data_IF_131506555483
#
_entry.id   IF_131506555483
#
_cell.length_a   1.000
_cell.length_b   1.000
_cell.length_c   1.000
_cell.angle_alpha   90.00
_cell.angle_beta   90.00
_cell.angle_gamma   90.00
#
_symmetry.space_group_name_H-M   'P 1'
#
loop_
_entity.id
_entity.type
_entity.pdbx_description
1 polymer ?
#
# COMPACT_ATOMS: atom_id res chain seq x y z
N UNK A 1 8.30 46.49 4.02
CA UNK A 1 8.60 44.87 4.81
C UNK A 1 8.43 44.30 5.98
N UNK A 2 6.88 44.90 6.99
CA UNK A 2 6.52 43.52 7.61
C UNK A 2 5.59 42.92 6.79
N UNK A 3 4.67 43.09 5.92
CA UNK A 3 3.65 42.40 4.99
C UNK A 3 4.64 41.65 4.14
N UNK A 4 5.64 41.29 3.91
CA UNK A 4 6.55 40.36 3.29
C UNK A 4 7.06 39.31 4.34
N UNK A 5 7.43 39.54 5.37
CA UNK A 5 7.48 38.74 6.46
C UNK A 5 6.17 37.76 6.89
N UNK A 6 4.80 38.40 6.67
CA UNK A 6 3.90 37.84 7.04
C UNK A 6 3.01 36.80 6.16
N UNK A 7 3.39 37.13 4.98
CA UNK A 7 2.76 36.07 3.79
C UNK A 7 4.35 35.02 3.90
N UNK A 8 5.61 35.22 3.72
CA UNK A 8 6.32 34.06 3.95
C UNK A 8 5.99 33.46 5.38
N UNK A 9 5.91 33.76 5.92
CA UNK A 9 5.05 32.67 7.65
C UNK A 9 3.54 32.10 7.16
N UNK A 10 3.04 32.41 6.03
CA UNK A 10 1.82 32.08 6.37
C UNK A 10 2.28 30.81 4.77
N UNK A 11 3.01 31.22 3.61
CA UNK A 11 2.93 30.10 3.19
C UNK A 11 3.84 28.89 3.45
N UNK A 12 4.79 29.14 4.34
CA UNK A 12 5.60 28.30 5.45
C UNK A 12 4.78 26.89 5.88
N UNK A 13 3.38 27.01 6.22
CA UNK A 13 2.24 26.44 6.70
C UNK A 13 1.98 25.45 5.97
N UNK A 14 1.49 26.31 4.69
CA UNK A 14 0.79 25.06 3.39
C UNK A 14 1.50 24.20 3.05
N UNK A 15 3.29 24.25 3.28
CA UNK A 15 3.55 22.84 2.70
C UNK A 15 3.98 22.17 2.99
N UNK A 16 3.17 21.61 4.27
CA UNK A 16 2.74 20.26 4.93
C UNK A 16 2.11 19.56 4.28
N UNK A 17 1.74 19.48 3.22
CA UNK A 17 1.63 18.27 2.26
C UNK A 17 2.62 17.27 2.69
N UNK A 18 2.61 16.36 3.75
CA UNK A 18 2.92 14.80 3.80
C UNK A 18 2.88 14.34 2.20
N UNK A 19 3.61 14.19 1.47
CA UNK A 19 3.51 13.21 0.71
C UNK A 19 3.02 12.03 1.40
N UNK A 20 2.00 11.56 1.49
CA UNK A 20 1.02 10.98 2.05
C UNK A 20 1.79 9.52 1.03
N UNK A 21 2.22 8.50 1.18
CA UNK A 21 2.69 7.64 0.28
C UNK A 21 0.98 6.56 0.40
N UNK A 22 0.33 7.39 -0.67
CA UNK A 22 -0.93 6.60 -0.66
C UNK A 22 -1.24 5.16 -1.37
N UNK A 23 -1.79 4.48 -0.50
CA UNK A 23 -2.32 3.10 -1.26
C UNK A 23 -3.16 3.30 -2.54
N UNK A 24 -2.80 2.81 -3.63
CA UNK A 24 -3.79 3.43 -4.71
C UNK A 24 -4.61 1.98 -4.72
N UNK A 25 -5.65 2.08 -5.04
CA UNK A 25 -6.69 0.75 -5.08
C UNK A 25 -6.55 -0.07 -6.77
N UNK A 26 -6.01 -0.84 -7.17
CA UNK A 26 -6.08 -1.59 -8.33
C UNK A 26 -7.09 -2.36 -8.83
N UNK A 27 -7.49 -3.23 -7.63
CA UNK A 27 -9.03 -4.12 -8.56
C UNK A 27 -9.38 -4.22 -6.93
N UNK A 28 -10.93 -4.12 -7.14
CA UNK A 28 -11.86 -4.35 -6.20
C UNK A 28 -13.08 -5.81 -6.57
N UNK A 29 -12.53 -6.77 -6.30
CA UNK A 29 -13.66 -8.08 -6.09
C UNK A 29 -14.42 -8.38 -5.35
N UNK A 30 -15.56 -8.01 -5.39
CA UNK A 30 -16.57 -8.17 -4.67
C UNK A 30 -16.81 -9.02 -4.23
N UNK A 31 -16.82 -10.25 -4.99
CA UNK A 31 -17.58 -11.65 -5.08
C UNK A 31 -16.79 -12.40 -3.99
N UNK A 32 -15.40 -11.80 -3.74
CA UNK A 32 -14.16 -12.17 -2.98
C UNK A 32 -14.32 -11.60 -1.27
N UNK A 33 -14.75 -10.28 -1.36
CA UNK A 33 -15.08 -9.43 -0.28
C UNK A 33 -13.46 -8.36 0.10
N UNK A 34 -12.59 -8.29 -1.33
CA UNK A 34 -11.15 -7.74 -1.24
C UNK A 34 -11.30 -6.81 -2.12
N UNK A 35 -10.75 -5.77 -1.64
CA UNK A 35 -9.68 -4.63 -2.52
C UNK A 35 -8.01 -4.66 -2.23
N UNK A 36 -7.56 -4.56 -3.51
CA UNK A 36 -6.13 -4.80 -3.66
C UNK A 36 -5.23 -3.49 -4.22
N UNK A 37 -4.56 -3.13 -3.34
CA UNK A 37 -3.85 -1.69 -3.24
C UNK A 37 -2.34 -2.19 -3.93
N UNK A 38 -1.97 -1.01 -4.49
CA UNK A 38 -0.46 -1.15 -4.56
C UNK A 38 0.42 0.51 -3.83
N UNK A 39 1.66 0.38 -3.49
CA UNK A 39 2.11 1.58 -2.79
C UNK A 39 2.81 2.16 -3.70
N UNK A 40 2.60 2.96 -4.73
CA UNK A 40 3.31 3.73 -6.19
C UNK A 40 5.48 3.65 -5.39
N UNK A 41 5.11 4.06 -4.51
CA UNK A 41 6.51 4.54 -4.28
C UNK A 41 7.67 3.70 -3.56
N UNK A 42 7.13 2.20 -3.77
CA UNK A 42 7.98 0.71 -3.75
C UNK A 42 8.38 0.25 -5.14
N UNK A 43 7.59 0.92 -6.08
CA UNK A 43 7.80 0.42 -7.66
C UNK A 43 9.47 -0.12 -7.80
N UNK A 44 9.94 -0.82 -8.31
CA UNK A 44 11.11 -1.05 -8.73
C UNK A 44 11.15 -1.92 -9.87
N UNK A 45 11.56 -1.30 -11.16
CA UNK A 45 11.79 -1.94 -12.08
C UNK A 45 12.92 -2.70 -13.07
N UNK A 46 13.51 -3.37 -12.88
CA UNK A 46 14.41 -4.08 -13.25
C UNK A 46 14.52 -5.15 -14.83
N UNK A 47 15.20 -4.42 -16.15
CA UNK A 47 15.00 -5.70 -16.98
C UNK A 47 12.95 -5.02 -17.31
N UNK A 48 12.11 -6.21 -17.85
CA UNK A 48 11.08 -7.31 -17.60
C UNK A 48 10.49 -7.08 -16.38
N UNK A 49 11.17 -7.09 -15.20
CA UNK A 49 10.43 -7.68 -13.79
C UNK A 49 9.87 -5.79 -12.96
N UNK A 50 9.04 -6.09 -12.06
CA UNK A 50 8.62 -5.28 -11.70
C UNK A 50 8.38 -5.71 -10.44
N UNK A 51 9.03 -4.86 -8.82
CA UNK A 51 8.43 -5.43 -7.71
C UNK A 51 7.81 -4.18 -6.70
N UNK A 52 7.11 -4.51 -6.09
CA UNK A 52 6.36 -3.61 -5.23
C UNK A 52 5.82 -4.39 -4.11
N UNK A 53 5.24 -3.40 -3.84
CA UNK A 53 3.96 -3.55 -2.36
C UNK A 53 2.35 -3.68 -2.81
N UNK A 54 2.00 -4.41 -2.16
CA UNK A 54 0.57 -4.63 -2.60
C UNK A 54 0.17 -4.87 -1.17
N UNK A 55 -1.14 -4.51 -0.84
CA UNK A 55 -2.25 -4.64 0.49
C UNK A 55 -3.24 -5.18 0.03
N UNK A 56 -3.59 -6.18 0.51
CA UNK A 56 -5.07 -7.07 0.27
C UNK A 56 -5.75 -6.90 1.46
N UNK A 57 -6.66 -5.84 1.23
CA UNK A 57 -7.46 -5.22 2.32
C UNK A 57 -9.53 -6.06 2.15
N UNK A 58 -9.13 -7.44 3.10
CA UNK A 58 -10.58 -8.01 2.96
C UNK A 58 -11.76 -7.45 4.07
N UNK A 59 -12.60 -7.42 3.71
CA UNK A 59 -14.23 -6.63 4.23
C UNK A 59 -14.26 -7.37 5.25
N UNK A 60 -14.30 -8.84 5.40
CA UNK A 60 -14.38 -9.52 6.88
C UNK A 60 -13.16 -10.51 7.27
N UNK A 61 -13.30 -10.79 8.36
CA UNK A 61 -11.79 -11.50 8.97
C UNK A 61 -11.74 -13.06 7.86
N UNK A 62 -10.48 -13.21 7.99
CA UNK A 62 -10.20 -14.32 7.07
C UNK A 62 -9.40 -15.40 8.40
N UNK A 63 -9.90 -16.77 8.03
CA UNK A 63 -9.40 -17.75 8.95
C UNK A 63 -7.77 -18.10 8.14
N UNK A 64 -6.95 -17.95 8.46
CA UNK A 64 -5.75 -18.95 7.87
C UNK A 64 -5.31 -19.91 9.10
N UNK A 65 -5.02 -21.14 8.59
CA UNK A 65 -4.66 -21.92 9.50
C UNK A 65 -5.88 -21.78 10.68
N UNK A 66 -4.95 -21.51 11.94
CA UNK A 66 -5.00 -21.25 13.56
C UNK A 66 -5.32 -19.83 13.87
N UNK A 67 -5.01 -18.63 12.87
CA UNK A 67 -5.22 -17.19 13.03
C UNK A 67 -6.17 -16.62 12.23
N UNK A 68 -6.60 -15.24 12.63
CA UNK A 68 -7.45 -14.12 11.98
C UNK A 68 -6.95 -13.20 11.68
N UNK A 69 -7.35 -12.77 10.05
CA UNK A 69 -6.19 -11.54 9.36
C UNK A 69 -7.65 -10.95 9.33
N UNK A 70 -7.31 -9.51 8.73
CA UNK A 70 -8.05 -8.58 8.30
C UNK A 70 -7.85 -7.81 6.36
N UNK A 71 -6.17 -7.89 7.17
CA UNK A 71 -5.46 -7.39 5.51
C UNK A 71 -3.98 -8.21 5.36
N UNK A 72 -3.40 -8.58 4.39
CA UNK A 72 -1.98 -8.90 4.22
C UNK A 72 -1.29 -7.60 2.92
N UNK A 73 -0.17 -7.51 3.63
CA UNK A 73 0.81 -6.77 2.88
C UNK A 73 1.87 -7.72 2.16
N UNK A 74 1.73 -7.52 0.65
CA UNK A 74 2.51 -8.77 0.08
C UNK A 74 3.87 -8.02 -0.81
N UNK A 75 5.51 -8.19 -0.28
CA UNK A 75 6.32 -7.95 -1.97
C UNK A 75 6.23 -8.99 -2.52
N UNK A 76 6.20 -8.46 -4.00
CA UNK A 76 5.73 -9.47 -5.05
C UNK A 76 6.82 -8.86 -6.60
N UNK A 77 7.44 -9.98 -6.92
CA UNK A 77 8.01 -9.78 -8.17
C UNK A 77 6.84 -10.10 -9.50
N UNK A 78 6.92 -9.32 -10.26
CA UNK A 78 5.83 -9.92 -11.80
C UNK A 78 7.19 -9.43 -12.94
N UNK A 79 7.54 -10.71 -13.46
CA UNK A 79 7.91 -10.91 -14.91
C UNK A 79 6.83 -10.56 -15.54
N UNK A 80 6.41 -9.45 -16.26
CA UNK A 80 5.67 -9.11 -16.95
C UNK A 80 5.95 -9.60 -18.82
N UNK A 81 7.07 -9.89 -18.83
CA UNK A 81 7.32 -10.35 -20.20
C UNK A 81 6.74 -11.74 -20.57
N UNK A 82 6.65 -12.70 -19.36
CA UNK A 82 6.21 -13.98 -19.49
C UNK A 82 4.96 -14.41 -18.25
N UNK A 83 4.13 -13.41 -17.99
CA UNK A 83 3.00 -13.07 -16.94
C UNK A 83 3.41 -13.90 -15.62
N UNK A 84 4.10 -13.73 -15.58
CA UNK A 84 4.62 -15.19 -14.18
C UNK A 84 4.75 -13.86 -12.55
N UNK A 85 4.16 -14.36 -11.83
CA UNK A 85 4.88 -13.58 -10.24
C UNK A 85 5.26 -14.30 -9.22
N UNK A 86 5.67 -13.77 -8.38
CA UNK A 86 6.16 -14.40 -7.19
C UNK A 86 5.99 -13.47 -5.92
N UNK A 87 5.54 -14.14 -5.00
CA UNK A 87 5.89 -13.36 -3.60
C UNK A 87 7.12 -13.85 -2.73
N UNK A 88 7.70 -12.38 -2.77
CA UNK A 88 8.88 -12.87 -1.83
C UNK A 88 9.04 -12.30 -0.55
N UNK A 89 8.29 -11.69 -0.01
CA UNK A 89 7.95 -11.61 1.18
C UNK A 89 6.56 -11.42 1.73
N UNK A 90 5.54 -11.32 2.62
CA UNK A 90 4.59 -10.92 2.93
C UNK A 90 3.86 -10.54 4.90
N UNK A 91 2.87 -10.12 5.11
CA UNK A 91 2.78 -10.13 6.91
C UNK A 91 1.75 -9.68 6.88
N UNK A 92 1.06 -10.71 7.63
CA UNK A 92 -0.63 -10.68 7.46
C UNK A 92 -0.64 -9.83 8.87
N UNK A 93 -1.94 -9.23 8.84
CA UNK A 93 -2.16 -8.06 10.23
C UNK A 93 -3.79 -8.46 10.60
N UNK A 94 -4.00 -8.34 11.71
CA UNK A 94 -5.15 -8.29 12.60
C UNK A 94 -6.71 -7.34 12.14
N UNK A 95 -5.84 -6.60 11.53
CA UNK A 95 -6.97 -5.28 10.99
C UNK A 95 -6.75 -4.79 9.64
N UNK A 96 -7.79 -4.02 9.52
CA UNK A 96 -7.73 -3.29 7.68
C UNK A 96 -6.46 -2.79 7.45
N UNK A 97 -6.17 -2.66 5.90
CA UNK A 97 -5.02 -1.45 5.73
C UNK A 97 -3.94 -1.46 6.00
N UNK A 98 -3.29 -2.93 6.48
CA UNK A 98 -1.94 -3.48 7.04
C UNK A 98 -1.58 -2.29 8.60
N UNK A 99 -3.04 -2.68 9.63
CA UNK A 99 -2.38 -1.92 10.78
C UNK A 99 -3.19 -2.90 11.57
N UNK A 100 -2.47 -2.90 13.12
CA UNK A 100 -3.14 -3.50 14.07
C UNK A 100 -2.06 -4.42 14.10
N UNK A 101 -2.22 -5.65 14.76
CA UNK A 101 -1.08 -6.82 15.13
C UNK A 101 -0.84 -7.71 13.58
N UNK A 102 0.50 -7.58 14.08
CA UNK A 102 1.57 -8.12 12.73
C UNK A 102 1.55 -9.85 13.06
N UNK A 103 0.87 -10.58 12.17
CA UNK A 103 1.23 -12.05 12.56
C UNK A 103 1.89 -12.76 11.66
#
# INVERSE_FOLDING_TARGET
MKCILTILATLLFLSSDSALAEWIAIAKMEKFGVTIYVDPNTIRRVGDRVMMWQLWDFKTSQTVADYNLLSTKTYDEFDCLRERSRRLAFIDYSDNMGRGLPI
#
